data_IF_014557833070
#
_entry.id   IF_014557833070
#
_cell.length_a   1.000
_cell.length_b   1.000
_cell.length_c   1.000
_cell.angle_alpha   90.00
_cell.angle_beta   90.00
_cell.angle_gamma   90.00
#
_symmetry.space_group_name_H-M   'P 1'
#
loop_
_entity.id
_entity.type
_entity.pdbx_description
1 polymer ?
#
# COMPACT_ATOMS: atom_id res chain seq x y z
N UNK A 1 -2.05 7.19 12.45
CA UNK A 1 -2.39 7.13 10.54
C UNK A 1 -2.85 5.83 10.48
N UNK A 2 -3.78 5.40 10.14
CA UNK A 2 -4.42 3.90 9.79
C UNK A 2 -3.84 3.24 8.52
N UNK A 3 -3.19 4.18 7.67
CA UNK A 3 -2.96 3.30 6.36
C UNK A 3 -1.28 3.06 6.88
N UNK A 4 -1.17 2.02 6.31
CA UNK A 4 0.53 1.02 6.93
C UNK A 4 1.07 1.55 5.56
N UNK A 5 0.88 1.65 4.50
CA UNK A 5 1.94 1.94 3.11
C UNK A 5 1.32 2.38 1.84
N UNK A 6 2.18 2.97 1.32
CA UNK A 6 1.88 3.74 -0.15
C UNK A 6 2.44 2.89 -1.06
N UNK A 7 1.05 2.52 -1.78
CA UNK A 7 2.03 1.54 -3.43
C UNK A 7 1.58 2.91 -4.78
N UNK A 8 3.11 2.49 -5.51
CA UNK A 8 2.91 3.34 -6.45
C UNK A 8 3.15 2.13 -7.63
N UNK A 9 2.66 1.99 -8.82
CA UNK A 9 2.69 1.58 -10.04
C UNK A 9 3.92 1.90 -11.27
N UNK A 10 4.60 0.75 -11.57
CA UNK A 10 5.92 1.54 -12.18
C UNK A 10 5.76 0.91 -14.12
N UNK A 11 4.55 0.06 -13.48
CA UNK A 11 4.30 -0.50 -14.90
C UNK A 11 3.82 -1.99 -14.73
N UNK A 12 3.07 -2.19 -15.54
CA UNK A 12 2.11 -3.50 -16.09
C UNK A 12 2.66 -4.21 -17.68
N UNK A 13 2.99 -5.66 -17.57
CA UNK A 13 3.33 -5.86 -18.67
C UNK A 13 2.54 -7.36 -18.65
N UNK A 14 1.58 -7.62 -19.59
CA UNK A 14 0.65 -8.78 -19.63
C UNK A 14 0.15 -9.49 -18.44
N UNK A 15 0.55 -10.25 -17.51
CA UNK A 15 0.38 -10.77 -16.44
C UNK A 15 1.22 -10.24 -15.73
N UNK A 16 1.99 -9.45 -15.48
CA UNK A 16 3.24 -9.35 -14.58
C UNK A 16 3.31 -7.23 -14.00
N UNK A 17 3.08 -7.23 -12.61
CA UNK A 17 3.03 -5.98 -12.55
C UNK A 17 4.18 -5.31 -11.76
N UNK A 18 5.25 -4.38 -11.83
CA UNK A 18 6.41 -3.69 -11.42
C UNK A 18 5.18 -2.86 -10.55
N UNK A 19 5.56 -2.82 -9.22
CA UNK A 19 5.42 -1.86 -8.37
C UNK A 19 6.43 -1.48 -7.15
N UNK A 20 6.23 -0.26 -6.32
CA UNK A 20 7.00 0.54 -4.97
C UNK A 20 6.09 -0.25 -3.93
N UNK A 21 6.28 -0.61 -3.07
CA UNK A 21 5.73 -0.06 -1.58
C UNK A 21 6.59 0.76 -0.52
N UNK A 22 5.97 1.94 -0.24
CA UNK A 22 6.47 2.59 0.36
C UNK A 22 6.03 2.34 2.26
N UNK A 23 6.96 2.42 3.16
CA UNK A 23 6.20 1.89 4.35
C UNK A 23 6.02 3.91 4.84
N UNK A 24 4.70 3.61 5.58
CA UNK A 24 4.45 5.60 6.37
C UNK A 24 4.03 5.16 7.36
N UNK A 25 3.89 4.22 7.63
CA UNK A 25 3.58 3.60 9.48
C UNK A 25 4.52 2.67 10.22
N UNK A 26 4.61 3.43 11.49
CA UNK A 26 5.97 2.13 12.42
C UNK A 26 5.42 1.00 12.79
N UNK A 27 3.98 0.70 12.47
CA UNK A 27 3.24 -0.65 12.37
C UNK A 27 3.74 -1.65 11.91
N UNK A 28 4.03 -1.34 10.94
CA UNK A 28 3.79 -1.81 9.47
C UNK A 28 5.99 -1.81 9.00
N UNK A 29 6.43 -2.18 9.40
CA UNK A 29 7.78 -1.66 9.39
C UNK A 29 8.60 -2.63 7.83
N UNK A 30 8.18 -3.30 7.88
CA UNK A 30 8.59 -4.51 6.11
C UNK A 30 7.25 -4.63 5.76
N UNK A 31 7.55 -4.96 3.97
CA UNK A 31 6.45 -5.43 2.98
C UNK A 31 6.56 -6.73 3.55
N UNK A 32 5.05 -7.43 3.59
CA UNK A 32 4.60 -8.60 3.68
C UNK A 32 4.73 -9.42 2.61
N UNK A 33 5.67 -10.43 2.87
CA UNK A 33 6.20 -11.60 2.01
C UNK A 33 4.97 -12.64 1.13
N UNK A 34 3.94 -12.83 1.69
CA UNK A 34 2.62 -13.79 1.88
C UNK A 34 2.51 -12.81 0.39
N UNK A 35 1.91 -14.18 -0.47
CA UNK A 35 1.44 -13.69 -1.79
C UNK A 35 -0.35 -12.84 -1.41
N UNK A 36 -1.36 -13.17 -0.08
CA UNK A 36 -2.32 -12.75 0.22
C UNK A 36 -2.15 -10.89 0.05
N UNK A 37 -0.33 -10.39 0.21
CA UNK A 37 -0.80 -8.87 0.44
C UNK A 37 -0.93 -8.72 -1.16
N UNK A 38 -0.24 -9.03 -2.25
CA UNK A 38 -0.47 -8.08 -3.62
C UNK A 38 -1.53 -8.86 -3.74
N UNK A 39 -2.20 -9.75 -3.91
CA UNK A 39 -4.17 -9.84 -4.14
C UNK A 39 -4.93 -8.57 -3.26
N UNK A 40 -4.28 -8.15 -1.97
CA UNK A 40 -5.11 -7.44 -1.40
C UNK A 40 -5.21 -5.83 -1.83
N UNK A 41 -3.73 -6.14 -2.38
CA UNK A 41 -3.56 -4.38 -2.81
C UNK A 41 -3.98 -4.37 -4.10
N UNK A 42 -4.18 -5.52 -5.16
CA UNK A 42 -5.36 -5.41 -6.39
C UNK A 42 -6.65 -5.49 -6.25
N UNK A 43 -6.78 -5.79 -5.11
CA UNK A 43 -8.79 -5.68 -4.38
C UNK A 43 -9.05 -4.37 -4.08
N UNK A 44 -7.96 -4.07 -3.38
CA UNK A 44 -7.58 -2.62 -2.46
C UNK A 44 -7.83 -1.61 -3.92
N UNK A 45 -7.02 -1.52 -4.86
CA UNK A 45 -7.25 -0.60 -6.36
C UNK A 45 -8.65 -0.46 -6.81
N UNK A 46 -8.99 -1.76 -6.77
CA UNK A 46 -10.31 -1.94 -7.57
C UNK A 46 -11.50 -1.28 -6.89
N UNK A 47 -11.37 -1.68 -5.35
CA UNK A 47 -12.43 -1.12 -4.80
C UNK A 47 -12.34 0.45 -4.62
N UNK A 48 -11.66 1.11 -4.29
CA UNK A 48 -10.81 2.65 -4.56
C UNK A 48 -11.13 3.09 -6.26
N UNK A 49 -11.01 2.70 -7.09
CA UNK A 49 -11.23 3.05 -8.43
C UNK A 49 -12.82 2.90 -8.80
N UNK A 50 -13.63 1.63 -8.37
CA UNK A 50 -15.00 1.26 -8.19
C UNK A 50 -15.80 2.57 -7.43
N UNK A 51 -15.35 2.95 -6.39
CA UNK A 51 -15.91 3.99 -5.57
C UNK A 51 -15.92 5.37 -5.76
N UNK A 52 -14.76 5.95 -6.66
CA UNK A 52 -14.54 7.03 -6.95
C UNK A 52 -13.18 7.60 -6.17
N UNK A 53 -12.59 6.40 -5.00
CA UNK A 53 -11.94 7.34 -4.04
C UNK A 53 -10.62 7.91 -4.54
N UNK A 54 -10.16 7.07 -5.88
CA UNK A 54 -8.58 7.58 -6.23
C UNK A 54 -8.74 8.71 -7.49
N UNK A 55 -8.03 9.94 -7.12
CA UNK A 55 -8.19 11.16 -7.49
C UNK A 55 -7.10 11.74 -8.51
N UNK A 56 -7.40 12.21 -9.57
CA UNK A 56 -6.09 12.46 -10.41
C UNK A 56 -5.42 13.59 -9.82
N UNK A 57 -6.05 14.72 -9.15
CA UNK A 57 -5.39 15.87 -8.47
C UNK A 57 -4.81 14.46 -6.80
N UNK A 58 -3.46 14.98 -6.78
CA UNK A 58 -2.61 14.85 -5.27
C UNK A 58 -3.30 15.34 -4.15
N UNK A 59 -4.32 15.03 -3.80
CA UNK A 59 -5.21 15.61 -2.63
C UNK A 59 -4.40 16.26 -1.73
N UNK A 60 -4.95 17.67 -1.54
CA UNK A 60 -4.29 18.63 -0.98
C UNK A 60 -4.25 18.22 0.50
N UNK A 61 -3.27 17.28 1.39
CA UNK A 61 -3.57 17.29 2.24
C UNK A 61 -2.40 15.60 2.65
N UNK A 62 -1.52 15.27 2.38
CA UNK A 62 -0.52 14.58 2.39
C UNK A 62 -0.83 13.02 2.04
N UNK A 63 -1.63 12.25 1.78
CA UNK A 63 -2.08 10.92 1.09
C UNK A 63 -1.37 10.63 0.08
N UNK A 64 -0.71 11.80 -0.96
CA UNK A 64 -0.23 11.45 -2.09
C UNK A 64 -0.83 10.76 -3.17
N UNK A 65 -2.16 10.08 -3.03
CA UNK A 65 -2.94 9.29 -3.88
C UNK A 65 -2.70 10.11 -5.38
N UNK A 66 -2.63 9.27 -6.48
CA UNK A 66 -2.57 9.87 -6.97
C UNK A 66 -3.04 8.89 -8.75
N UNK A 67 -4.26 9.22 -9.48
CA UNK A 67 -4.60 8.64 -10.45
C UNK A 67 -4.06 9.09 -11.98
N UNK A 68 -3.06 8.55 -12.71
CA UNK A 68 -2.84 9.30 -13.88
C UNK A 68 -3.93 9.28 -15.43
N UNK A 69 -4.98 8.92 -15.14
CA UNK A 69 -5.82 8.82 -16.21
C UNK A 69 -7.45 9.32 -15.48
N UNK A 70 -7.90 9.86 -16.16
CA UNK A 70 -9.67 10.70 -16.13
C UNK A 70 -10.15 9.85 -15.13
N UNK A 71 -10.45 10.17 -14.40
CA UNK A 71 -11.96 9.63 -13.27
C UNK A 71 -12.68 8.62 -14.11
N UNK A 72 -13.22 9.44 -14.79
CA UNK A 72 -14.52 8.73 -16.35
C UNK A 72 -13.90 7.54 -16.84
N UNK A 73 -12.33 7.48 -17.13
CA UNK A 73 -11.78 6.31 -17.66
C UNK A 73 -11.45 5.16 -16.69
N UNK A 74 -11.35 5.88 -16.09
CA UNK A 74 -11.14 4.65 -14.52
C UNK A 74 -12.31 3.90 -14.22
N UNK A 75 -13.57 5.18 -13.98
CA UNK A 75 -14.54 4.10 -13.73
C UNK A 75 -15.33 2.95 -15.01
N UNK A 76 -15.03 2.99 -16.64
CA UNK A 76 -15.12 2.67 -17.80
C UNK A 76 -14.31 1.77 -17.60
N UNK A 77 -13.26 1.61 -17.41
CA UNK A 77 -12.12 0.28 -16.90
C UNK A 77 -12.45 -0.98 -16.45
N UNK A 78 -12.58 -0.35 -14.81
CA UNK A 78 -13.46 -1.19 -13.78
C UNK A 78 -14.88 -1.63 -14.07
N UNK A 79 -15.76 -0.93 -15.01
CA UNK A 79 -16.92 -1.32 -15.41
C UNK A 79 -16.93 -2.47 -15.78
N UNK A 80 -15.92 -2.28 -17.13
CA UNK A 80 -15.81 -3.68 -18.16
C UNK A 80 -14.45 -4.57 -18.15
N UNK A 81 -14.44 -4.92 -16.86
CA UNK A 81 -13.33 -5.63 -16.56
C UNK A 81 -13.88 -6.88 -16.36
N UNK A 82 -12.95 -7.85 -17.01
CA UNK A 82 -13.46 -8.90 -17.64
C UNK A 82 -14.21 -9.78 -15.88
N UNK A 83 -13.32 -9.87 -15.22
CA UNK A 83 -12.54 -9.98 -13.46
C UNK A 83 -13.78 -9.42 -12.73
N UNK A 84 -14.69 -8.85 -13.42
CA UNK A 84 -15.24 -7.77 -11.96
C UNK A 84 -15.72 -8.52 -10.88
N UNK A 85 -16.99 -9.92 -11.59
CA UNK A 85 -17.52 -9.93 -10.42
C UNK A 85 -16.94 -11.14 -9.15
N UNK A 86 -15.40 -11.82 -10.06
CA UNK A 86 -14.72 -11.95 -8.83
C UNK A 86 -14.05 -10.78 -8.11
N UNK A 87 -13.62 -9.97 -8.49
CA UNK A 87 -13.30 -8.86 -7.54
C UNK A 87 -13.96 -8.32 -6.27
N UNK A 88 -15.01 -8.58 -7.00
CA UNK A 88 -16.05 -8.25 -5.94
C UNK A 88 -15.99 -9.48 -4.38
N UNK A 89 -16.13 -10.66 -4.91
CA UNK A 89 -15.55 -11.92 -4.01
C UNK A 89 -14.49 -11.85 -3.23
N UNK A 90 -13.59 -11.69 -4.11
CA UNK A 90 -12.49 -11.39 -3.65
C UNK A 90 -12.43 -10.26 -2.39
N UNK A 91 -13.36 -9.12 -2.69
CA UNK A 91 -13.15 -7.92 -1.84
C UNK A 91 -13.64 -8.43 -0.47
N UNK A 92 -15.49 -9.23 -1.09
CA UNK A 92 -15.95 -9.48 0.45
C UNK A 92 -15.34 -10.78 1.60
N UNK A 93 -14.55 -11.62 0.59
CA UNK A 93 -13.24 -12.54 1.67
C UNK A 93 -12.75 -11.51 2.63
N UNK A 94 -11.93 -10.66 2.03
CA UNK A 94 -10.99 -9.36 2.34
C UNK A 94 -11.62 -8.84 4.00
N UNK A 95 -13.03 -7.54 3.51
CA UNK A 95 -13.59 -6.57 4.38
C UNK A 95 -14.94 -7.54 4.95
N UNK A 96 -15.15 -8.58 4.33
CA UNK A 96 -16.56 -9.17 4.98
C UNK A 96 -18.39 -8.78 3.47
N UNK A 97 -18.84 -9.34 3.04
CA UNK A 97 -19.68 -8.95 2.38
C UNK A 97 -20.55 -7.81 3.16
N UNK A 98 -20.42 -7.04 2.26
CA UNK A 98 -21.87 -5.82 2.74
C UNK A 98 -23.43 -7.06 2.53
N UNK A 99 -23.93 -6.42 3.46
CA UNK A 99 -25.69 -7.05 3.92
C UNK A 99 -26.64 -5.77 4.27
N UNK A 100 -27.37 -5.31 3.21
CA UNK A 100 -27.78 -4.32 3.45
C UNK A 100 -29.06 -4.76 4.02
N UNK A 101 -29.52 -4.33 5.91
CA UNK A 101 -30.40 -4.78 6.56
C UNK A 101 -31.87 -3.68 6.09
N UNK A 102 -31.28 -2.83 5.87
CA UNK A 102 -32.71 -1.63 5.64
C UNK A 102 -32.06 -0.36 4.48
N UNK A 103 -32.89 -0.31 4.07
CA UNK A 103 -32.28 1.73 3.19
C UNK A 103 -31.19 2.17 3.89
N UNK A 104 -30.80 2.37 5.07
CA UNK A 104 -29.78 3.11 5.94
C UNK A 104 -28.87 2.49 6.68
N UNK A 105 -29.55 0.58 7.07
CA UNK A 105 -28.93 -0.22 7.68
C UNK A 105 -27.84 -1.12 6.94
N UNK A 106 -26.61 -0.83 7.41
CA UNK A 106 -26.02 -2.32 6.41
C UNK A 106 -25.03 -2.92 7.83
N UNK A 107 -24.92 -4.08 7.62
CA UNK A 107 -23.65 -4.99 8.35
C UNK A 107 -22.92 -5.52 7.80
N UNK A 108 -21.47 -6.07 8.00
CA UNK A 108 -20.50 -6.90 7.46
C UNK A 108 -20.75 -8.70 7.41
N UNK A 109 -21.03 -9.12 6.74
CA UNK A 109 -20.92 -10.57 7.19
C UNK A 109 -19.15 -10.82 7.38
N UNK A 110 -18.78 -11.92 8.38
CA UNK A 110 -17.40 -12.38 8.26
C UNK A 110 -16.61 -12.58 7.39
N UNK A 111 -15.04 -11.41 7.05
CA UNK A 111 -13.97 -11.58 6.43
C UNK A 111 -13.94 -13.51 6.83
N UNK A 112 -13.74 -14.05 5.10
CA UNK A 112 -12.79 -15.05 5.40
C UNK A 112 -11.52 -15.22 4.62
N UNK A 113 -10.37 -15.07 5.83
CA UNK A 113 -8.96 -15.18 5.73
C UNK A 113 -8.70 -16.22 4.72
N UNK A 114 -8.84 -17.52 5.32
CA UNK A 114 -8.66 -18.98 4.38
C UNK A 114 -9.01 -18.93 3.64
N UNK A 115 -9.76 -18.72 2.87
CA UNK A 115 -10.38 -18.72 1.78
C UNK A 115 -9.51 -17.61 0.62
N UNK A 116 -9.06 -16.17 1.33
CA UNK A 116 -8.75 -15.28 0.76
C UNK A 116 -7.42 -15.61 0.67
N UNK A 117 -6.29 -16.40 1.17
CA UNK A 117 -5.05 -17.28 1.64
C UNK A 117 -5.21 -18.23 0.07
N UNK A 118 -6.31 -18.94 0.51
CA UNK A 118 -5.93 -19.91 -0.88
C UNK A 118 -6.41 -19.97 -2.41
N UNK A 119 -7.00 -18.53 -2.28
CA UNK A 119 -7.67 -17.97 -3.89
C UNK A 119 -6.27 -17.16 -4.18
N UNK A 120 -5.79 -16.22 -3.34
CA UNK A 120 -4.03 -15.86 -3.51
C UNK A 120 -3.07 -16.63 -3.78
N UNK A 121 -3.46 -17.94 -3.41
CA UNK A 121 -2.42 -18.56 -4.22
C UNK A 121 -2.65 -19.57 -5.31
N UNK A 122 -3.72 -19.37 -5.58
CA UNK A 122 -4.17 -19.96 -7.12
C UNK A 122 -4.02 -18.56 -8.46
N UNK A 123 -3.79 -17.19 -7.52
CA UNK A 123 -4.35 -16.45 -8.70
C UNK A 123 -2.62 -15.94 -8.60
N UNK A 124 -2.10 -15.25 -7.75
CA UNK A 124 -0.54 -14.96 -7.62
C UNK A 124 0.50 -16.06 -7.78
N UNK A 125 0.87 -16.09 -8.65
CA UNK A 125 1.84 -17.17 -9.35
C UNK A 125 3.48 -17.00 -9.28
N UNK A 126 4.20 -15.95 -8.92
CA UNK A 126 4.74 -15.15 -8.50
C UNK A 126 4.58 -14.42 -7.74
N UNK A 127 5.48 -13.85 -6.50
CA UNK A 127 5.88 -12.30 -5.77
C UNK A 127 6.66 -12.15 -5.34
N UNK A 128 7.75 -11.40 -5.50
CA UNK A 128 9.58 -10.54 -5.17
C UNK A 128 9.18 -9.75 -4.74
N UNK A 129 9.48 -9.42 -3.37
CA UNK A 129 9.96 -8.52 -2.45
C UNK A 129 11.12 -8.18 -3.15
N UNK A 130 11.68 -6.95 -3.19
CA UNK A 130 12.78 -6.39 -3.13
C UNK A 130 13.61 -6.06 -1.58
N UNK A 131 15.15 -5.69 -1.42
CA UNK A 131 15.14 -4.91 -0.19
C UNK A 131 14.29 -3.58 -0.15
N UNK A 132 14.31 -3.48 1.20
CA UNK A 132 13.81 -2.08 1.84
C UNK A 132 14.70 -0.99 1.24
N UNK A 133 14.90 -0.16 0.21
CA UNK A 133 15.78 0.79 -0.03
C UNK A 133 15.30 1.72 0.66
N UNK A 134 16.90 2.63 1.25
CA UNK A 134 16.48 3.92 1.51
C UNK A 134 16.09 4.64 2.85
N UNK A 135 16.15 3.65 3.94
CA UNK A 135 16.07 4.22 5.39
C UNK A 135 17.06 5.02 5.52
N UNK A 136 16.69 6.05 6.63
CA UNK A 136 17.55 6.83 7.26
C UNK A 136 18.37 6.41 7.91
N UNK A 137 20.04 7.14 8.34
CA UNK A 137 21.09 6.41 9.26
C UNK A 137 20.08 6.95 10.86
N UNK A 138 20.82 6.54 11.69
CA UNK A 138 20.70 6.90 12.86
C UNK A 138 21.35 8.40 13.17
N UNK A 139 22.44 8.57 12.60
CA UNK A 139 23.31 10.11 12.54
C UNK A 139 22.04 10.90 12.00
N UNK A 140 21.49 10.79 11.03
CA UNK A 140 20.58 11.59 10.15
C UNK A 140 18.91 11.38 10.82
N UNK A 141 18.76 11.21 11.81
CA UNK A 141 17.87 11.23 12.88
C UNK A 141 17.89 12.09 13.93
N UNK A 142 19.27 11.81 14.66
CA UNK A 142 19.63 12.37 15.44
C UNK A 142 19.52 14.02 15.01
N UNK A 143 19.75 14.50 13.68
CA UNK A 143 19.72 15.93 13.43
C UNK A 143 18.19 16.52 13.58
N UNK A 144 17.32 15.59 13.25
CA UNK A 144 15.75 15.82 13.07
C UNK A 144 15.04 16.64 14.78
N UNK A 145 14.57 18.15 14.16
CA UNK A 145 14.72 18.95 15.67
C UNK A 145 13.48 18.17 16.09
N UNK A 146 13.33 18.27 17.55
CA UNK A 146 12.29 18.10 18.12
C UNK A 146 11.41 19.14 18.45
N UNK A 147 9.94 18.99 17.99
CA UNK A 147 8.52 19.93 17.86
C UNK A 147 8.17 19.93 18.72
N UNK A 148 8.12 18.34 19.46
CA UNK A 148 6.76 18.02 20.28
C UNK A 148 7.36 16.70 21.22
N UNK A 149 8.77 16.14 21.42
CA UNK A 149 9.12 15.00 22.64
C UNK A 149 10.65 15.49 22.52
N UNK A 150 11.43 16.14 23.26
CA UNK A 150 12.80 16.33 23.39
C UNK A 150 13.23 15.11 23.86
N UNK A 151 14.75 14.86 23.18
CA UNK A 151 15.44 14.41 23.28
C UNK A 151 15.91 13.64 24.90
N UNK A 152 15.74 12.25 25.27
CA UNK A 152 16.70 12.10 26.25
C UNK A 152 18.19 12.53 26.66
N UNK A 153 18.36 13.19 27.52
CA UNK A 153 19.84 13.04 27.79
C UNK A 153 20.74 12.46 26.96
N UNK A 154 21.54 13.03 25.91
CA UNK A 154 23.03 11.96 25.68
C UNK A 154 22.38 10.78 24.61
N UNK A 155 21.18 10.73 24.24
CA UNK A 155 20.70 10.29 23.18
C UNK A 155 20.91 11.03 21.82
N UNK A 156 20.63 11.61 21.71
CA UNK A 156 21.09 12.52 20.10
C UNK A 156 22.69 12.20 19.99
N UNK A 157 23.72 13.01 21.13
CA UNK A 157 24.95 12.38 20.80
C UNK A 157 25.50 11.12 20.50
N UNK A 158 24.48 10.07 21.61
CA UNK A 158 25.03 9.06 20.79
C UNK A 158 24.66 8.09 18.97
N UNK A 159 23.49 8.61 18.96
CA UNK A 159 22.64 7.97 17.71
C UNK A 159 23.46 9.35 16.76
N UNK A 160 24.04 10.38 17.00
CA UNK A 160 24.75 11.24 15.73
C UNK A 160 26.47 10.44 15.60
N UNK A 161 26.59 9.49 16.40
CA UNK A 161 27.84 8.64 16.12
C UNK A 161 27.85 7.25 15.53
N UNK A 162 26.03 7.08 15.49
CA UNK A 162 25.97 5.90 14.76
C UNK A 162 25.43 5.68 12.98
N UNK A 163 26.29 5.48 12.38
CA UNK A 163 25.98 5.25 10.91
C UNK A 163 25.85 4.45 9.91
N UNK A 164 25.10 3.57 10.96
CA UNK A 164 24.12 2.28 10.62
C UNK A 164 22.55 2.78 9.80
N UNK A 165 22.04 2.54 9.13
CA UNK A 165 20.79 2.84 8.71
C UNK A 165 20.02 2.13 10.18
N UNK A 166 19.38 2.84 10.25
CA UNK A 166 18.06 3.11 11.44
C UNK A 166 17.41 1.50 11.51
N UNK A 167 16.96 1.21 12.73
CA UNK A 167 16.00 -0.28 12.79
C UNK A 167 14.65 0.63 12.81
N UNK A 168 13.79 0.01 11.49
CA UNK A 168 12.53 0.35 11.37
C UNK A 168 11.54 0.49 12.52
N UNK A 169 11.70 -0.52 13.52
CA UNK A 169 11.45 -0.35 14.77
C UNK A 169 11.54 0.76 15.91
N UNK A 170 12.50 1.48 14.98
CA UNK A 170 12.90 3.05 15.57
C UNK A 170 11.84 4.00 15.38
N UNK A 171 10.46 4.29 16.43
CA UNK A 171 9.53 5.04 16.17
C UNK A 171 9.68 6.17 15.43
N UNK A 172 11.03 7.03 15.93
CA UNK A 172 11.38 8.27 15.87
C UNK A 172 11.86 8.50 14.36
N UNK A 173 12.61 7.26 13.51
CA UNK A 173 12.63 7.46 12.45
C UNK A 173 11.57 7.87 11.39
N UNK A 174 10.19 7.49 11.60
CA UNK A 174 9.21 7.41 11.03
C UNK A 174 8.47 9.11 11.19
N UNK A 175 8.96 9.77 11.99
CA UNK A 175 9.05 11.44 11.95
C UNK A 175 9.68 12.05 10.66
N UNK A 176 10.36 11.53 10.54
CA UNK A 176 11.67 11.93 9.84
C UNK A 176 11.39 11.80 8.40
N UNK A 177 11.14 10.28 8.06
CA UNK A 177 10.51 9.98 6.79
C UNK A 177 9.52 10.49 5.89
N UNK A 178 8.56 10.23 7.34
CA UNK A 178 7.04 11.51 6.64
C UNK A 178 7.23 13.16 6.12
N UNK A 179 8.54 13.66 6.60
CA UNK A 179 8.44 14.74 6.69
C UNK A 179 9.78 15.24 5.20
N UNK A 180 10.18 14.00 4.78
CA UNK A 180 11.01 13.59 2.87
C UNK A 180 10.06 14.08 1.78
N UNK A 181 10.43 14.58 0.65
CA UNK A 181 9.37 14.56 -0.14
C UNK A 181 9.17 12.76 -0.39
N UNK A 182 8.55 12.54 -0.72
CA UNK A 182 7.51 11.15 -1.27
C UNK A 182 8.48 10.59 -2.11
N UNK A 183 9.47 10.76 -3.11
CA UNK A 183 10.23 10.10 -3.63
C UNK A 183 11.48 9.89 -2.93
N UNK A 184 11.77 10.52 -1.98
CA UNK A 184 12.77 9.53 -0.86
C UNK A 184 11.75 9.09 0.52
N UNK A 185 11.48 8.46 0.31
CA UNK A 185 10.47 7.70 1.56
C UNK A 185 10.87 6.51 1.29
N UNK A 186 11.10 5.28 2.31
CA UNK A 186 11.93 3.94 1.96
C UNK A 186 11.09 3.30 1.40
N UNK A 187 10.97 2.04 0.27
CA UNK A 187 10.38 1.28 -0.43
C UNK A 187 10.98 0.07 -0.65
N UNK A 188 10.25 -0.66 -0.68
CA UNK A 188 10.44 -2.14 -1.55
C UNK A 188 10.49 -2.07 -2.68
N UNK A 189 10.76 -2.63 -3.78
CA UNK A 189 10.34 -2.82 -5.18
C UNK A 189 9.76 -4.14 -5.07
N UNK A 190 8.48 -4.37 -5.68
CA UNK A 190 8.26 -5.37 -5.65
C UNK A 190 7.49 -5.87 -7.34
N UNK A 191 8.02 -7.38 -7.49
CA UNK A 191 7.34 -7.79 -9.22
C UNK A 191 6.65 -8.70 -8.20
N UNK A 192 5.05 -8.55 -8.67
CA UNK A 192 3.65 -9.44 -8.62
C UNK A 192 3.61 -10.33 -10.11
N UNK A 193 3.26 -11.76 -10.73
CA UNK A 193 3.06 -12.43 -11.50
C UNK A 193 1.33 -12.98 -11.11
N UNK A 194 0.24 -12.41 -12.23
CA UNK A 194 -0.84 -12.94 -11.86
C UNK A 194 -1.23 -13.94 -12.73
N UNK A 195 -1.86 -15.11 -12.66
CA UNK A 195 -2.29 -15.80 -13.57
C UNK A 195 -2.79 -15.76 -15.06
N UNK A 196 -3.91 -14.87 -14.60
CA UNK A 196 -4.63 -13.82 -15.42
C UNK A 196 -4.21 -12.36 -16.07
N UNK A 197 -3.85 -11.78 -17.70
CA UNK A 197 -3.65 -10.20 -16.93
C UNK A 197 -5.50 -9.74 -16.69
N UNK A 198 -6.67 -10.48 -17.00
CA UNK A 198 -7.97 -9.79 -16.19
C UNK A 198 -7.61 -9.35 -14.69
N UNK A 199 -6.30 -9.87 -14.11
CA UNK A 199 -5.97 -9.31 -12.71
C UNK A 199 -5.75 -8.07 -12.96
N UNK A 200 -5.28 -7.61 -14.13
CA UNK A 200 -4.59 -6.23 -13.70
C UNK A 200 -4.92 -5.35 -14.48
N UNK A 201 -6.35 -5.51 -15.42
CA UNK A 201 -6.76 -4.59 -16.30
C UNK A 201 -7.05 -3.44 -15.68
N UNK A 202 -7.49 -3.31 -14.43
CA UNK A 202 -7.56 -1.79 -13.71
C UNK A 202 -6.47 -1.20 -13.10
N UNK A 203 -5.12 -1.64 -13.74
CA UNK A 203 -3.89 -1.03 -12.89
C UNK A 203 -3.40 -0.16 -14.01
N UNK A 204 -2.66 0.61 -13.63
CA UNK A 204 -2.16 2.02 -14.74
C UNK A 204 -0.76 2.14 -14.15
N UNK A 205 0.13 2.46 -15.28
CA UNK A 205 1.49 3.20 -15.17
C UNK A 205 1.15 4.61 -14.38
N UNK A 206 1.64 4.75 -13.04
CA UNK A 206 1.72 5.56 -12.33
C UNK A 206 0.37 6.01 -11.29
N UNK A 207 0.21 5.17 -11.31
CA UNK A 207 -0.92 5.09 -9.94
C UNK A 207 -0.31 5.03 -8.92
N UNK A 208 -1.05 5.48 -7.98
CA UNK A 208 -0.38 5.38 -6.79
C UNK A 208 -1.60 5.46 -5.57
N UNK A 209 -1.52 4.80 -4.35
CA UNK A 209 -2.41 5.17 -3.45
C UNK A 209 -2.32 4.55 -1.96
N UNK A 210 -2.74 4.60 -1.13
CA UNK A 210 -1.98 4.55 0.68
C UNK A 210 -3.07 3.22 1.00
N UNK A 211 -2.72 2.14 1.85
CA UNK A 211 -3.64 1.07 1.87
C UNK A 211 -3.38 1.00 3.29
N UNK A 212 -4.35 0.15 4.07
CA UNK A 212 -4.08 -0.46 5.63
C UNK A 212 -4.06 -1.97 5.78
N UNK A 213 -3.82 -2.51 4.22
CA UNK A 213 -3.95 -3.70 4.18
C UNK A 213 -2.38 -4.79 4.43
N UNK A 214 -2.39 -5.12 5.12
CA UNK A 214 -1.10 -6.10 5.81
C UNK A 214 -1.02 -7.45 4.72
N UNK A 215 -2.09 -8.03 4.36
CA UNK A 215 -2.27 -9.41 3.57
C UNK A 215 -2.47 -10.54 4.61
#
# INVERSE_FOLDING_TARGET
MTDLYTVSINGVDGCTLHARVHLINPDAPYVPEKATFPLALLVDAWFLLTKGYLHTQSSRGGRGDRLPIPEEEAARTVAGMRLRDEFQELHDLVLGKEIQLSATEFTSGAPDPGEFARRAAGIVTSYEAGPLRSLPLYSEVAEVEDAYDPWPPGEREELARIHDEVDPAYERAWTLITTRPFSEWPSADITVTVRDAGYLEHMVDGMRWSTAHAG
#
